data_IF_282645557403
#
_entry.id   IF_282645557403
#
_cell.length_a   1.000
_cell.length_b   1.000
_cell.length_c   1.000
_cell.angle_alpha   90.00
_cell.angle_beta   90.00
_cell.angle_gamma   90.00
#
_symmetry.space_group_name_H-M   'P 1'
#
loop_
_entity.id
_entity.type
_entity.pdbx_description
1 polymer ?
#
# COMPACT_ATOMS: atom_id res chain seq x y z
N UNK A 1 7.62 -27.48 -5.99
CA UNK A 1 8.26 -26.30 -6.43
C UNK A 1 7.48 -25.51 -7.80
N UNK A 2 7.02 -26.09 -8.62
CA UNK A 2 6.29 -25.48 -9.77
C UNK A 2 5.25 -25.07 -9.65
N UNK A 3 4.11 -25.23 -8.36
CA UNK A 3 3.30 -25.18 -7.76
C UNK A 3 3.38 -23.30 -7.25
N UNK A 4 4.19 -23.59 -6.33
CA UNK A 4 4.27 -22.28 -5.63
C UNK A 4 5.05 -21.34 -6.49
N UNK A 5 5.66 -21.19 -7.84
CA UNK A 5 6.48 -20.60 -8.25
C UNK A 5 5.20 -19.74 -9.04
N UNK A 6 4.51 -21.06 -9.83
CA UNK A 6 2.81 -20.49 -10.13
C UNK A 6 2.01 -19.65 -9.59
N UNK A 7 2.06 -19.91 -8.44
CA UNK A 7 1.10 -19.27 -7.03
C UNK A 7 1.44 -17.77 -7.18
N UNK A 8 3.11 -17.53 -7.00
CA UNK A 8 3.34 -16.27 -7.03
C UNK A 8 3.07 -15.61 -7.92
N UNK A 9 3.31 -15.86 -9.47
CA UNK A 9 3.03 -15.25 -10.48
C UNK A 9 1.85 -14.27 -10.37
N UNK A 10 0.74 -15.80 -10.87
CA UNK A 10 -0.41 -15.35 -10.48
C UNK A 10 -1.03 -14.38 -9.43
N UNK A 11 -0.77 -14.63 -8.79
CA UNK A 11 -0.93 -13.33 -6.95
C UNK A 11 0.11 -12.02 -7.84
N UNK A 12 1.74 -12.33 -8.19
CA UNK A 12 2.18 -10.70 -8.86
C UNK A 12 1.14 -10.04 -9.91
N UNK A 13 0.38 -10.96 -10.58
CA UNK A 13 -0.27 -9.93 -11.70
C UNK A 13 -1.43 -9.77 -11.24
N UNK A 14 -2.18 -10.26 -10.13
CA UNK A 14 -3.07 -9.58 -9.75
C UNK A 14 -2.78 -8.41 -8.68
N UNK A 15 -1.71 -8.29 -7.95
CA UNK A 15 -1.43 -7.58 -6.87
C UNK A 15 -0.61 -6.65 -8.13
N UNK A 16 0.12 -6.29 -9.36
CA UNK A 16 -0.20 -5.80 -10.10
C UNK A 16 -1.60 -4.70 -10.33
N UNK A 17 -2.51 -5.58 -11.05
CA UNK A 17 -3.18 -4.62 -11.29
C UNK A 17 -4.28 -3.74 -9.95
N UNK A 18 -4.17 -4.63 -9.04
CA UNK A 18 -4.31 -3.94 -7.49
C UNK A 18 -3.63 -2.54 -7.14
N UNK A 19 -2.37 -2.57 -7.47
CA UNK A 19 -1.31 -1.44 -7.86
C UNK A 19 -1.56 -0.29 -8.69
N UNK A 20 -2.16 -0.67 -9.46
CA UNK A 20 -3.03 -0.11 -10.63
C UNK A 20 -4.02 1.20 -10.46
N UNK A 21 -5.18 0.29 -9.94
CA UNK A 21 -6.27 0.73 -9.42
C UNK A 21 -6.51 1.40 -8.22
N UNK A 22 -5.47 1.37 -7.42
CA UNK A 22 -4.74 2.67 -5.97
C UNK A 22 -3.86 3.21 -6.42
N UNK A 23 -2.89 3.16 -7.71
CA UNK A 23 -2.29 4.15 -7.98
C UNK A 23 -3.47 5.24 -8.74
N UNK A 24 -4.80 4.86 -9.76
CA UNK A 24 -5.41 5.25 -10.01
C UNK A 24 -6.81 6.19 -9.37
N UNK A 25 -6.56 5.76 -7.75
CA UNK A 25 -7.74 6.50 -6.94
C UNK A 25 -6.45 7.22 -6.34
N UNK A 26 -4.75 7.04 -5.83
CA UNK A 26 -3.91 8.02 -5.02
C UNK A 26 -4.34 9.36 -6.19
N UNK A 27 -4.29 9.42 -7.60
CA UNK A 27 -4.40 10.43 -8.53
C UNK A 27 -5.63 11.14 -8.38
N UNK A 28 -6.41 10.35 -8.65
CA UNK A 28 -8.20 11.22 -7.94
C UNK A 28 -8.33 11.72 -6.65
N UNK A 29 -7.59 11.27 -5.90
CA UNK A 29 -7.48 11.89 -4.31
C UNK A 29 -6.64 13.44 -4.50
N UNK A 30 -5.55 13.32 -5.00
CA UNK A 30 -4.73 14.34 -5.47
C UNK A 30 -5.31 15.71 -5.76
N UNK A 31 -6.34 14.81 -7.52
CA UNK A 31 -7.26 16.07 -8.19
C UNK A 31 -8.02 16.68 -7.44
N UNK A 32 -8.64 15.63 -6.44
CA UNK A 32 -10.32 16.46 -5.40
C UNK A 32 -9.26 17.10 -4.48
N UNK A 33 -8.34 16.88 -3.73
CA UNK A 33 -7.41 17.79 -2.47
C UNK A 33 -6.99 19.36 -3.71
N UNK A 34 -6.32 19.13 -4.67
CA UNK A 34 -6.32 20.70 -5.41
C UNK A 34 -7.33 21.23 -5.50
N UNK A 35 -8.83 20.56 -5.98
CA UNK A 35 -9.83 21.17 -6.65
C UNK A 35 -10.61 21.95 -4.85
N UNK A 36 -10.40 21.24 -4.01
CA UNK A 36 -10.75 21.69 -2.60
C UNK A 36 -9.81 23.15 -2.56
N UNK A 37 -8.69 22.86 -2.58
CA UNK A 37 -7.87 23.85 -1.72
C UNK A 37 -8.20 25.29 -2.90
N UNK A 38 -8.33 25.02 -3.99
CA UNK A 38 -8.70 26.18 -5.22
C UNK A 38 -10.10 26.90 -4.80
N UNK A 39 -11.10 25.95 -4.34
CA UNK A 39 -12.31 26.26 -4.01
C UNK A 39 -12.44 27.12 -2.28
N UNK A 40 -12.00 26.82 -1.43
CA UNK A 40 -11.51 26.65 0.05
C UNK A 40 -11.12 27.92 0.33
N UNK A 41 -9.73 28.07 -0.60
CA UNK A 41 -8.12 28.73 -0.71
C UNK A 41 -7.67 28.39 0.93
N UNK A 42 -8.30 27.33 1.68
CA UNK A 42 -7.41 26.22 2.90
C UNK A 42 -6.51 25.34 2.06
N UNK A 43 -5.09 25.24 2.80
CA UNK A 43 -4.48 24.17 2.47
C UNK A 43 -5.11 23.41 2.80
N UNK A 44 -5.26 22.30 1.79
CA UNK A 44 -5.91 20.51 2.34
C UNK A 44 -4.05 19.65 2.55
N UNK A 45 -4.50 18.84 3.62
CA UNK A 45 -3.49 18.05 4.00
C UNK A 45 -3.68 16.52 3.48
N UNK A 46 -2.92 17.02 2.53
CA UNK A 46 -2.30 15.60 1.28
C UNK A 46 -1.75 14.48 1.82
N UNK A 47 -1.43 14.28 3.14
CA UNK A 47 -0.88 12.82 3.50
C UNK A 47 -1.58 11.90 3.44
N UNK A 48 -2.95 11.44 2.79
CA UNK A 48 -3.24 10.42 2.67
C UNK A 48 -2.95 10.18 1.21
N UNK A 49 -2.97 10.95 0.26
CA UNK A 49 -2.73 11.33 -1.24
C UNK A 49 -1.52 10.94 -0.96
N UNK A 50 -0.52 11.30 -0.56
CA UNK A 50 0.63 11.15 -0.73
C UNK A 50 1.34 9.49 -0.34
N UNK A 51 0.88 9.25 1.09
CA UNK A 51 0.92 7.54 1.35
C UNK A 51 0.10 7.05 0.58
N UNK A 52 -1.05 7.01 -0.54
CA UNK A 52 -1.78 6.34 -1.20
C UNK A 52 -0.72 6.16 -2.47
N UNK A 53 0.01 6.96 -2.79
CA UNK A 53 0.80 6.97 -4.23
C UNK A 53 2.07 6.48 -3.86
N UNK A 54 2.29 6.66 -2.54
CA UNK A 54 3.60 5.32 -2.32
C UNK A 54 3.44 3.88 -1.92
N UNK A 55 2.38 3.58 -1.40
CA UNK A 55 1.95 2.17 -1.39
C UNK A 55 1.11 2.27 -2.87
N UNK A 56 1.08 2.37 -3.54
CA UNK A 56 0.67 2.01 -4.92
C UNK A 56 1.86 1.77 -5.59
N UNK A 57 2.40 2.41 -5.99
CA UNK A 57 4.24 2.20 -6.88
C UNK A 57 4.84 1.34 -6.11
N UNK A 58 4.77 0.71 -4.77
CA UNK A 58 5.69 -0.27 -3.83
C UNK A 58 4.76 -1.41 -4.06
N UNK A 59 3.28 -1.40 -4.12
CA UNK A 59 2.07 -2.29 -4.76
C UNK A 59 3.30 -2.84 -5.97
N UNK A 60 2.95 -1.76 -6.76
CA UNK A 60 3.39 -2.77 -8.63
C UNK A 60 4.83 -2.74 -7.90
N UNK A 61 5.72 -2.44 -8.11
CA UNK A 61 7.28 -3.17 -7.74
C UNK A 61 6.99 -4.47 -7.14
N UNK A 62 6.08 -4.86 -5.65
CA UNK A 62 6.31 -6.04 -5.44
C UNK A 62 5.28 -7.14 -6.44
N UNK A 63 4.40 -6.60 -6.99
CA UNK A 63 3.50 -7.23 -8.27
C UNK A 63 4.93 -7.98 -9.09
N UNK A 64 5.71 -6.51 -9.62
CA UNK A 64 6.21 -6.71 -11.19
C UNK A 64 7.64 -8.08 -9.95
N UNK A 65 7.93 -7.53 -9.26
CA UNK A 65 8.88 -8.98 -8.56
C UNK A 65 8.24 -10.19 -8.45
N UNK A 66 7.21 -10.64 -7.71
CA UNK A 66 6.91 -11.54 -7.67
C UNK A 66 6.72 -12.18 -8.79
N UNK A 67 5.80 -11.83 -10.05
CA UNK A 67 5.68 -11.96 -11.62
C UNK A 67 6.98 -12.94 -12.19
N UNK A 68 7.68 -11.84 -11.60
CA UNK A 68 9.55 -12.21 -12.25
C UNK A 68 9.96 -13.24 -11.51
N UNK A 69 9.50 -13.35 -10.23
CA UNK A 69 10.05 -14.77 -9.00
C UNK A 69 11.09 -14.13 -8.96
N UNK A 70 11.25 -12.60 -8.65
CA UNK A 70 13.01 -11.84 -8.20
C UNK A 70 13.29 -11.32 -6.92
N UNK A 71 14.37 -11.96 -6.21
CA UNK A 71 14.59 -11.56 -5.41
C UNK A 71 14.71 -10.10 -4.91
N UNK A 72 14.47 -9.58 -6.14
CA UNK A 72 14.37 -7.85 -5.83
C UNK A 72 13.48 -7.39 -5.54
N UNK A 73 11.78 -8.29 -5.16
CA UNK A 73 10.79 -8.39 -4.52
C UNK A 73 10.60 -7.87 -2.74
N UNK A 74 12.01 -8.55 -2.43
CA UNK A 74 12.17 -8.06 -0.46
C UNK A 74 12.29 -6.17 -0.39
N UNK A 75 12.82 -5.68 -1.31
CA UNK A 75 12.90 -4.36 -0.83
C UNK A 75 11.37 -3.91 -1.38
N UNK A 76 10.53 -3.79 -2.72
CA UNK A 76 9.77 -3.11 -2.51
C UNK A 76 8.54 -3.06 -1.45
N UNK A 77 8.34 -4.81 -1.06
CA UNK A 77 7.50 -5.48 -0.45
C UNK A 77 7.83 -4.61 1.08
N UNK A 78 9.00 -4.82 1.73
CA UNK A 78 9.24 -4.28 2.98
C UNK A 78 9.20 -2.86 3.20
N UNK A 79 9.51 -1.64 1.77
CA UNK A 79 9.13 -0.68 1.77
C UNK A 79 7.89 -0.40 1.93
N UNK A 80 6.67 -1.33 1.03
CA UNK A 80 5.64 -1.03 1.78
C UNK A 80 4.74 -1.45 2.96
N UNK A 81 5.39 -2.78 3.63
CA UNK A 81 4.74 -2.78 4.82
C UNK A 81 5.56 -1.67 6.38
N UNK A 82 6.58 -1.34 5.86
CA UNK A 82 6.48 0.25 7.10
C UNK A 82 6.12 1.19 6.17
N UNK A 83 5.76 1.78 4.94
CA UNK A 83 5.05 2.79 4.71
C UNK A 83 3.47 2.85 5.32
N UNK A 84 3.05 1.32 5.48
CA UNK A 84 2.15 1.02 6.32
C UNK A 84 1.79 1.53 7.61
N UNK A 85 2.94 0.93 7.73
CA UNK A 85 3.27 1.16 9.53
C UNK A 85 3.37 2.52 9.73
N UNK A 86 4.05 2.95 9.27
CA UNK A 86 4.25 4.81 9.13
C UNK A 86 2.91 5.35 9.44
N UNK A 87 1.94 5.01 8.03
CA UNK A 87 0.86 5.58 8.45
C UNK A 87 -0.28 5.05 9.11
N UNK A 88 -0.73 3.96 9.79
CA UNK A 88 -1.13 3.64 10.86
C UNK A 88 -0.60 4.26 12.06
N UNK A 89 0.68 4.71 12.44
CA UNK A 89 1.07 5.08 13.04
C UNK A 89 0.60 6.83 13.20
N UNK A 90 0.45 7.42 12.48
CA UNK A 90 -0.05 9.01 12.27
C UNK A 90 -1.14 8.88 12.01
N UNK A 91 -1.99 8.07 11.36
CA UNK A 91 -3.09 8.13 11.89
C UNK A 91 -3.79 7.84 13.28
N UNK A 92 -3.32 6.88 13.55
CA UNK A 92 -3.82 6.53 15.59
C UNK A 92 -3.18 7.88 16.17
N UNK A 93 -2.50 8.41 15.92
CA UNK A 93 -1.84 9.77 16.40
C UNK A 93 -2.98 10.84 16.44
N UNK A 94 -3.65 10.84 14.86
CA UNK A 94 -4.67 11.78 14.52
C UNK A 94 -5.77 11.61 15.32
N UNK A 95 -6.15 9.80 15.15
CA UNK A 95 -7.30 10.17 15.94
C UNK A 95 -7.77 10.10 17.83
N UNK A 96 -6.06 10.04 18.38
CA UNK A 96 -6.12 10.47 19.59
C UNK A 96 -5.95 11.35 19.72
N UNK A 97 -5.88 12.37 18.98
CA UNK A 97 -5.70 14.03 19.03
C UNK A 97 -7.09 14.91 18.50
N UNK A 98 -7.61 14.22 18.31
CA UNK A 98 -9.08 14.54 17.11
C UNK A 98 -9.86 15.55 18.55
N UNK A 99 -10.52 16.62 18.44
CA UNK A 99 -11.05 17.13 19.14
C UNK A 99 -12.43 16.99 18.90
N UNK A 100 -13.00 16.44 18.02
CA UNK A 100 -14.30 16.23 17.05
C UNK A 100 -14.44 15.22 16.56
N UNK A 101 -16.24 15.03 16.43
CA UNK A 101 -16.18 13.98 15.65
C UNK A 101 -15.76 13.70 14.56
N UNK A 102 -15.86 14.65 13.75
CA UNK A 102 -15.40 14.66 12.48
C UNK A 102 -13.82 14.48 11.86
N UNK A 103 -13.00 15.24 12.72
CA UNK A 103 -11.73 14.83 12.95
C UNK A 103 -11.03 13.30 13.34
N UNK A 104 -12.10 12.80 14.10
CA UNK A 104 -11.80 11.18 14.21
C UNK A 104 -12.43 10.37 13.21
N UNK A 105 -13.89 11.00 12.45
CA UNK A 105 -13.95 10.19 11.36
C UNK A 105 -12.63 10.29 10.10
N UNK A 106 -12.33 11.77 10.02
CA UNK A 106 -11.20 11.27 8.84
C UNK A 106 -9.98 10.68 9.50
N UNK A 107 -9.46 10.70 10.61
CA UNK A 107 -8.97 9.97 11.10
C UNK A 107 -8.74 8.34 11.30
N UNK A 108 -9.84 7.59 10.93
CA UNK A 108 -10.02 6.35 10.93
C UNK A 108 -9.55 5.71 9.91
N UNK A 109 -8.69 4.73 10.24
CA UNK A 109 -8.44 3.92 9.00
C UNK A 109 -9.50 2.79 8.18
N UNK A 110 -9.65 3.02 6.89
CA UNK A 110 -10.40 2.14 5.99
C UNK A 110 -10.32 0.80 6.88
N UNK A 111 -11.06 0.01 6.21
CA UNK A 111 -10.94 -1.41 6.52
C UNK A 111 -10.55 -2.38 5.64
N UNK A 112 -10.35 -1.49 4.20
CA UNK A 112 -9.89 -1.97 3.05
C UNK A 112 -7.75 -1.48 3.20
N UNK A 113 -7.86 -0.84 3.80
CA UNK A 113 -6.06 -0.45 4.34
C UNK A 113 -5.76 -0.78 4.93
N UNK A 114 -6.50 -2.11 6.17
CA UNK A 114 -5.72 -2.85 7.03
C UNK A 114 -6.14 -4.20 6.34
N UNK A 115 -6.77 -4.19 5.75
CA UNK A 115 -6.85 -5.71 4.58
C UNK A 115 -5.62 -5.78 3.84
N UNK A 116 -5.26 -4.74 3.41
CA UNK A 116 -4.31 -4.47 2.49
C UNK A 116 -2.63 -4.97 3.40
N UNK A 117 -2.72 -4.42 4.33
CA UNK A 117 -0.91 -4.91 5.47
C UNK A 117 -1.17 -6.39 5.80
N UNK A 118 -2.42 -6.90 5.96
CA UNK A 118 -2.46 -8.51 6.27
C UNK A 118 -2.53 -9.03 5.26
N UNK A 119 -2.55 -8.96 4.04
CA UNK A 119 -1.93 -9.43 2.84
C UNK A 119 -0.57 -9.28 2.67
N UNK A 120 -0.31 -7.63 2.67
CA UNK A 120 1.60 -7.71 2.61
C UNK A 120 2.03 -8.62 3.26
N UNK A 121 1.39 -9.08 4.58
CA UNK A 121 2.37 -9.03 5.78
C UNK A 121 2.48 -10.92 5.10
N UNK A 122 1.28 -11.67 4.73
CA UNK A 122 1.03 -12.83 3.97
C UNK A 122 1.56 -12.87 3.19
N UNK A 123 2.12 -12.13 2.35
CA UNK A 123 3.17 -12.01 0.85
C UNK A 123 4.08 -11.94 1.45
N UNK A 124 4.74 -11.76 2.69
CA UNK A 124 5.89 -11.34 2.84
C UNK A 124 6.61 -12.58 3.61
N UNK A 125 5.96 -13.14 4.28
CA UNK A 125 6.05 -14.79 4.91
C UNK A 125 6.23 -15.89 3.42
N UNK A 126 5.40 -15.87 2.59
CA UNK A 126 5.68 -16.16 1.62
C UNK A 126 6.53 -16.31 0.56
N UNK A 127 7.45 -14.84 0.54
CA UNK A 127 8.49 -14.99 -0.21
C UNK A 127 9.31 -14.86 0.41
N UNK A 128 9.42 -14.81 1.92
CA UNK A 128 10.74 -15.37 2.76
C UNK A 128 10.89 -16.95 2.37
N UNK A 129 9.99 -17.42 2.68
CA UNK A 129 9.68 -18.94 2.15
C UNK A 129 10.33 -19.69 1.23
N UNK A 130 9.73 -18.75 -0.53
CA UNK A 130 9.88 -19.47 -1.33
C UNK A 130 11.65 -18.42 -1.76
N UNK A 131 11.83 -17.70 -0.98
CA UNK A 131 13.26 -17.35 -1.36
C UNK A 131 14.58 -18.44 -0.42
N UNK A 132 13.88 -19.10 1.22
CA UNK A 132 15.01 -20.10 1.63
C UNK A 132 14.79 -21.10 0.47
N UNK A 133 13.74 -21.33 0.19
CA UNK A 133 13.46 -22.71 -0.94
C UNK A 133 14.41 -22.42 -2.59
N UNK A 134 15.38 -21.18 -2.66
CA UNK A 134 15.65 -20.81 -3.67
C UNK A 134 14.98 -20.35 -5.17
N UNK A 135 13.35 -20.60 -4.85
CA UNK A 135 12.50 -20.16 -6.10
C UNK A 135 12.74 -18.95 -6.23
N UNK A 136 13.21 -17.84 -5.44
CA UNK A 136 12.78 -16.74 -5.57
C UNK A 136 14.42 -16.41 -6.23
N UNK A 137 14.67 -16.08 -7.32
CA UNK A 137 15.95 -15.71 -8.27
C UNK A 137 16.56 -14.26 -8.18
#
# INVERSE_FOLDING_TARGET
MLFLKWSLRIFGAFWVVGGVFTLQQARQANFIDNALELITQEKEDRLVSRFLLLISISTLLTGVGLVAVSRWVFIPLSLLIVLQIVYFFIQRQRFLQAQTDEERSQAQIAPATRNAFIVSLVVAIASLVAGKLGILQ
#
